data_IF_508479762548
#
_entry.id   IF_508479762548
#
_cell.length_a   1.000
_cell.length_b   1.000
_cell.length_c   1.000
_cell.angle_alpha   90.00
_cell.angle_beta   90.00
_cell.angle_gamma   90.00
#
_symmetry.space_group_name_H-M   'P 1'
#
loop_
_entity.id
_entity.type
_entity.pdbx_description
1 polymer ?
#
# COMPACT_ATOMS: atom_id res chain seq x y z
N UNK A 1 47.10 15.37 -1.94
CA UNK A 1 46.13 14.96 -1.64
C UNK A 1 45.05 15.56 -0.42
N UNK A 2 44.31 16.66 -0.68
CA UNK A 2 44.07 17.20 0.53
C UNK A 2 42.26 17.68 -0.19
N UNK A 3 42.15 17.83 -1.75
CA UNK A 3 41.01 17.96 -2.25
C UNK A 3 39.91 16.26 -2.43
N UNK A 4 40.42 15.67 -1.89
CA UNK A 4 39.49 14.61 -1.83
C UNK A 4 39.06 14.36 -0.61
N UNK A 5 39.68 15.04 0.09
CA UNK A 5 39.16 15.14 1.43
C UNK A 5 38.07 16.11 2.01
N UNK A 6 37.75 17.15 1.07
CA UNK A 6 37.00 18.15 0.80
C UNK A 6 35.72 17.39 0.36
N UNK A 7 35.56 16.68 -0.78
CA UNK A 7 34.66 15.90 -1.19
C UNK A 7 34.10 14.52 -0.49
N UNK A 8 34.53 14.37 0.84
CA UNK A 8 33.60 13.23 1.65
C UNK A 8 32.80 13.32 2.13
N UNK A 9 32.15 14.72 2.55
CA UNK A 9 30.83 15.30 3.65
C UNK A 9 29.74 15.14 2.25
N UNK A 10 29.89 15.27 0.91
CA UNK A 10 28.88 15.26 -0.15
C UNK A 10 29.05 13.79 -1.15
N UNK A 11 30.11 13.22 -0.92
CA UNK A 11 30.10 12.05 -1.80
C UNK A 11 29.46 10.81 -0.91
N UNK A 12 29.76 11.01 0.77
CA UNK A 12 29.01 10.13 1.40
C UNK A 12 27.45 9.82 1.47
N UNK A 13 26.78 11.10 1.33
CA UNK A 13 25.60 11.14 0.86
C UNK A 13 24.92 10.72 -0.05
N UNK A 14 25.57 10.89 -1.23
CA UNK A 14 25.57 10.66 -2.77
C UNK A 14 25.35 8.95 -3.08
N UNK A 15 26.15 8.33 -2.52
CA UNK A 15 26.18 6.93 -2.33
C UNK A 15 25.87 5.66 -1.75
N UNK A 16 25.05 6.77 -0.58
CA UNK A 16 23.89 6.33 -0.11
C UNK A 16 22.34 6.26 -0.71
N UNK A 17 22.27 7.73 -1.49
CA UNK A 17 21.11 7.68 -2.09
C UNK A 17 21.12 6.45 -3.38
N UNK A 18 22.06 6.21 -4.37
CA UNK A 18 22.44 5.62 -5.18
C UNK A 18 22.11 3.87 -4.43
N UNK A 19 22.84 3.54 -3.19
CA UNK A 19 22.31 2.35 -2.88
C UNK A 19 20.91 2.09 -2.16
N UNK A 20 20.85 2.88 -1.86
CA UNK A 20 19.04 2.82 -1.46
C UNK A 20 18.16 2.80 -2.80
N UNK A 21 18.56 3.56 -4.14
CA UNK A 21 17.88 3.52 -5.40
C UNK A 21 18.23 2.02 -5.71
N UNK A 22 19.14 1.56 -5.20
CA UNK A 22 19.71 0.39 -6.06
C UNK A 22 18.75 -0.96 -5.15
N UNK A 23 18.33 -0.82 -3.74
CA UNK A 23 18.16 -1.73 -2.51
C UNK A 23 16.51 -1.58 -3.29
N UNK A 24 15.88 -0.93 -3.64
CA UNK A 24 15.01 -0.99 -4.65
C UNK A 24 14.33 -1.24 -5.23
N UNK A 25 15.19 -1.99 -6.14
CA UNK A 25 15.02 -2.57 -7.28
C UNK A 25 14.61 -4.10 -6.86
N UNK A 26 14.67 -4.93 -5.66
CA UNK A 26 14.22 -5.97 -5.36
C UNK A 26 13.08 -6.54 -4.77
N UNK A 27 11.82 -5.84 -5.06
CA UNK A 27 10.66 -5.63 -4.96
C UNK A 27 9.50 -5.80 -5.84
N UNK A 28 9.05 -7.39 -5.85
CA UNK A 28 8.07 -8.01 -7.00
C UNK A 28 6.66 -7.44 -6.69
N UNK A 29 6.52 -6.00 -6.51
CA UNK A 29 4.95 -5.58 -6.37
C UNK A 29 4.76 -4.72 -7.01
N UNK A 30 4.45 -4.99 -7.93
CA UNK A 30 4.30 -3.61 -9.46
C UNK A 30 3.80 -1.89 -9.20
N UNK A 31 2.43 -2.52 -8.33
CA UNK A 31 2.58 -1.12 -7.63
C UNK A 31 2.68 -0.34 -6.61
N UNK A 32 3.41 -0.94 -5.94
CA UNK A 32 4.50 -0.44 -4.85
C UNK A 32 5.53 0.34 -5.94
N UNK A 33 6.49 -0.62 -7.23
CA UNK A 33 7.17 0.47 -7.99
C UNK A 33 6.65 1.22 -8.24
N UNK A 34 5.54 1.37 -8.74
CA UNK A 34 4.68 2.52 -9.68
C UNK A 34 4.86 3.60 -8.44
N UNK A 35 4.10 3.48 -7.35
CA UNK A 35 4.31 4.62 -6.56
C UNK A 35 5.67 5.27 -6.17
N UNK A 36 6.61 4.54 -6.08
CA UNK A 36 7.93 4.50 -5.75
C UNK A 36 8.20 5.11 -6.88
N UNK A 37 7.76 5.35 -7.76
CA UNK A 37 8.49 5.51 -9.31
C UNK A 37 8.39 7.01 -9.13
N UNK A 38 6.76 7.37 -8.98
CA UNK A 38 6.31 8.66 -9.00
C UNK A 38 7.14 9.67 -7.64
N UNK A 39 7.17 9.15 -6.76
CA UNK A 39 8.13 9.43 -5.56
C UNK A 39 9.79 9.93 -5.83
N UNK A 40 10.14 9.13 -7.00
CA UNK A 40 11.58 9.48 -7.43
C UNK A 40 11.42 10.47 -7.93
N UNK A 41 10.64 10.67 -9.45
CA UNK A 41 10.32 11.71 -10.73
C UNK A 41 9.83 12.98 -9.64
N UNK A 42 9.13 13.26 -8.78
CA UNK A 42 8.79 14.43 -8.13
C UNK A 42 9.86 14.84 -7.41
N UNK A 43 10.87 13.81 -6.57
CA UNK A 43 12.21 14.13 -6.21
C UNK A 43 13.19 15.16 -7.07
N UNK A 44 13.29 14.59 -8.13
CA UNK A 44 13.80 15.03 -9.89
C UNK A 44 13.44 16.26 -10.12
N UNK A 45 11.92 16.23 -9.82
CA UNK A 45 11.53 17.73 -10.37
C UNK A 45 11.93 18.87 -9.20
N UNK A 46 11.67 18.37 -8.07
CA UNK A 46 12.13 19.51 -7.08
C UNK A 46 13.58 19.61 -7.08
N UNK A 47 14.78 19.00 -7.01
CA UNK A 47 16.04 18.76 -7.67
C UNK A 47 16.22 20.13 -8.98
N UNK A 48 15.29 19.88 -9.95
CA UNK A 48 15.75 21.22 -11.02
C UNK A 48 14.99 22.00 -10.86
N UNK A 49 14.22 22.45 -9.77
CA UNK A 49 13.56 23.65 -9.78
C UNK A 49 14.46 24.35 -8.93
N UNK A 50 15.03 23.82 -7.80
CA UNK A 50 16.11 24.31 -6.79
C UNK A 50 17.42 24.79 -7.18
N UNK A 51 18.04 24.46 -8.52
CA UNK A 51 19.23 24.23 -9.04
C UNK A 51 18.36 25.39 -10.38
N UNK A 52 17.01 26.00 -10.10
CA UNK A 52 16.50 26.69 -11.57
C UNK A 52 16.82 26.12 -12.95
N UNK A 53 16.46 25.20 -13.31
CA UNK A 53 16.23 24.54 -14.52
C UNK A 53 15.14 24.46 -15.19
N UNK A 54 14.20 24.78 -13.95
CA UNK A 54 12.89 25.04 -14.18
C UNK A 54 12.34 26.40 -13.59
N UNK A 55 11.02 26.95 -14.11
CA UNK A 55 10.64 27.79 -13.48
C UNK A 55 9.54 27.28 -12.61
N UNK A 56 8.87 28.59 -11.92
CA UNK A 56 7.74 28.35 -10.58
C UNK A 56 6.54 27.51 -11.53
N UNK A 57 5.78 28.06 -12.40
CA UNK A 57 4.72 27.49 -13.25
C UNK A 57 5.07 26.23 -13.52
N UNK A 58 6.26 25.60 -14.38
CA UNK A 58 6.21 24.64 -14.83
C UNK A 58 6.51 23.63 -13.70
N UNK A 59 7.31 23.97 -12.45
CA UNK A 59 7.23 22.92 -11.44
C UNK A 59 5.88 22.79 -11.18
N UNK A 60 5.31 24.15 -10.92
CA UNK A 60 3.48 23.74 -10.10
C UNK A 60 2.86 22.93 -10.82
N UNK A 61 2.96 22.62 -12.53
CA UNK A 61 2.23 21.91 -13.21
C UNK A 61 2.10 20.67 -13.61
N UNK A 62 3.68 20.30 -13.26
CA UNK A 62 4.17 19.05 -13.20
C UNK A 62 4.37 18.54 -11.55
N UNK A 63 4.42 18.97 -11.01
CA UNK A 63 4.05 18.71 -9.70
C UNK A 63 2.56 18.30 -8.96
N UNK A 64 1.55 19.09 -9.46
CA UNK A 64 -0.01 18.52 -9.33
C UNK A 64 -0.27 17.42 -10.28
N UNK A 65 0.43 17.26 -11.48
CA UNK A 65 0.39 15.98 -12.38
C UNK A 65 0.97 14.88 -11.83
N UNK A 66 1.89 14.78 -10.87
CA UNK A 66 2.52 13.92 -10.01
C UNK A 66 1.59 13.21 -8.87
N UNK A 67 1.44 14.19 -8.19
CA UNK A 67 0.69 14.06 -7.10
C UNK A 67 -0.65 13.43 -7.21
N UNK A 68 -1.52 13.98 -8.36
CA UNK A 68 -2.87 13.60 -8.82
C UNK A 68 -2.58 11.90 -8.96
N UNK A 69 -1.51 11.75 -9.90
CA UNK A 69 -1.19 10.18 -10.30
C UNK A 69 -0.79 9.31 -8.67
N UNK A 70 -0.40 9.91 -7.97
CA UNK A 70 -0.19 9.34 -6.39
C UNK A 70 -1.75 9.14 -5.33
N UNK A 71 -2.34 10.26 -5.59
CA UNK A 71 -3.55 10.06 -5.21
C UNK A 71 -4.55 8.73 -5.94
N UNK A 72 -4.45 8.89 -7.12
CA UNK A 72 -5.03 7.69 -7.81
C UNK A 72 -4.86 6.36 -7.23
N UNK A 73 -3.38 5.88 -7.21
CA UNK A 73 -2.82 4.55 -7.16
C UNK A 73 -3.41 4.23 -5.43
N UNK A 74 -3.26 5.48 -4.70
CA UNK A 74 -3.41 5.51 -3.04
C UNK A 74 -5.20 4.77 -2.68
N UNK A 75 -5.94 5.37 -3.78
CA UNK A 75 -7.09 5.39 -3.27
C UNK A 75 -7.79 3.92 -4.19
N UNK A 76 -6.86 3.55 -5.59
CA UNK A 76 -7.13 2.34 -5.77
C UNK A 76 -6.99 1.02 -5.12
N UNK A 77 -5.60 1.03 -4.15
CA UNK A 77 -5.22 0.63 -3.05
C UNK A 77 -5.94 0.04 -1.76
N UNK A 78 -6.80 1.63 -1.54
CA UNK A 78 -7.30 1.44 -0.31
C UNK A 78 -9.11 0.83 -0.72
N UNK A 79 -9.66 1.09 -1.88
CA UNK A 79 -10.61 0.39 -2.11
C UNK A 79 -10.17 -1.60 -2.57
N UNK A 80 -9.55 -1.67 -2.99
CA UNK A 80 -8.91 -3.24 -2.71
C UNK A 80 -8.88 -3.87 -1.57
N UNK A 81 -8.29 -2.79 -0.41
CA UNK A 81 -8.28 -3.34 1.16
C UNK A 81 -9.59 -3.59 1.27
N UNK A 82 -10.48 -2.72 1.24
CA UNK A 82 -11.93 -2.18 1.47
C UNK A 82 -12.34 -3.64 0.92
N UNK A 83 -12.86 -3.49 -0.41
CA UNK A 83 -13.31 -5.53 -1.19
C UNK A 83 -12.63 -6.24 -0.08
N UNK A 84 -11.59 -6.70 0.36
CA UNK A 84 -10.99 -8.05 0.70
C UNK A 84 -11.31 -8.19 2.09
N UNK A 85 -11.57 -6.93 2.85
CA UNK A 85 -12.41 -6.82 4.17
C UNK A 85 -13.45 -7.29 4.19
N UNK A 86 -14.30 -6.77 3.25
CA UNK A 86 -15.80 -7.19 3.00
C UNK A 86 -15.86 -8.41 2.48
N UNK A 87 -15.15 -9.40 1.50
CA UNK A 87 -15.51 -10.18 1.36
C UNK A 87 -14.70 -11.38 2.74
N UNK A 88 -13.61 -11.06 3.06
CA UNK A 88 -13.37 -11.81 4.62
C UNK A 88 -14.43 -11.63 5.61
N UNK A 89 -15.02 -10.29 6.20
CA UNK A 89 -16.56 -10.28 6.80
C UNK A 89 -17.09 -11.29 6.83
N UNK A 90 -17.58 -11.03 5.25
CA UNK A 90 -18.86 -12.05 4.92
C UNK A 90 -18.56 -13.26 4.97
N UNK A 91 -17.38 -14.09 4.68
CA UNK A 91 -17.11 -15.45 4.79
C UNK A 91 -17.00 -16.02 6.48
N UNK A 92 -16.56 -14.93 7.54
CA UNK A 92 -16.75 -15.23 8.80
C UNK A 92 -18.31 -14.98 9.62
N UNK A 93 -19.09 -14.52 8.41
CA UNK A 93 -20.77 -14.25 8.84
C UNK A 93 -21.39 -15.41 8.41
N UNK A 94 -21.34 -15.77 7.53
CA UNK A 94 -21.37 -17.49 6.52
C UNK A 94 -20.92 -18.33 7.63
N UNK A 95 -20.28 -18.48 8.05
CA UNK A 95 -19.32 -19.67 8.83
C UNK A 95 -20.14 -19.20 10.43
N UNK A 96 -20.13 -18.01 10.97
CA UNK A 96 -21.35 -17.98 12.10
C UNK A 96 -22.30 -18.74 12.16
N UNK A 97 -23.31 -17.72 10.79
CA UNK A 97 -24.75 -18.44 10.92
C UNK A 97 -24.97 -20.31 10.75
N UNK A 98 -24.19 -20.88 10.27
CA UNK A 98 -24.23 -22.41 10.02
C UNK A 98 -24.00 -23.03 11.76
N UNK A 99 -23.67 -22.44 12.72
CA UNK A 99 -23.14 -22.59 14.17
C UNK A 99 -24.69 -22.65 15.07
N UNK A 100 -25.82 -21.42 14.41
CA UNK A 100 -26.70 -21.13 15.21
C UNK A 100 -28.33 -21.67 14.64
N UNK A 101 -28.29 -22.61 14.65
CA UNK A 101 -29.86 -23.09 15.12
C UNK A 101 -29.23 -24.10 16.06
N UNK A 102 -30.23 -23.98 17.36
CA UNK A 102 -30.61 -25.19 18.26
C UNK A 102 -31.65 -25.37 17.44
N UNK A 103 -32.27 -26.59 17.46
CA UNK A 103 -33.70 -27.13 17.39
C UNK A 103 -34.04 -26.94 18.90
N UNK A 104 -34.95 -25.86 19.31
CA UNK A 104 -35.76 -26.08 20.37
C UNK A 104 -37.27 -26.50 20.08
N UNK A 105 -37.40 -28.07 20.78
CA UNK A 105 -38.73 -28.51 20.81
C UNK A 105 -39.57 -29.06 19.98
N UNK A 106 -39.16 -30.76 19.85
CA UNK A 106 -40.71 -31.51 20.18
C UNK A 106 -40.44 -32.15 21.09
N UNK A 107 -41.33 -31.31 22.21
CA UNK A 107 -41.58 -32.22 23.48
C UNK A 107 -42.75 -33.85 23.16
N UNK A 108 -42.12 -34.65 22.59
CA UNK A 108 -43.02 -35.97 22.83
C UNK A 108 -42.48 -36.83 24.12
N UNK A 109 -43.00 -36.73 25.27
CA UNK A 109 -42.54 -37.58 25.98
C UNK A 109 -43.48 -38.74 25.52
N UNK A 110 -42.75 -40.14 24.47
CA UNK A 110 -43.49 -41.12 24.11
C UNK A 110 -43.74 -42.24 25.65
N UNK A 111 -45.04 -42.27 25.90
CA UNK A 111 -45.46 -42.86 27.63
C UNK A 111 -45.65 -44.06 27.06
N UNK A 112 -45.47 -44.89 26.09
CA UNK A 112 -46.00 -46.19 25.56
C UNK A 112 -44.79 -47.28 24.73
N UNK A 113 -44.04 -48.03 26.11
CA UNK A 113 -42.71 -48.72 26.20
C UNK A 113 -43.42 -49.86 27.06
N UNK A 114 -44.69 -50.11 27.18
CA UNK A 114 -45.04 -51.56 28.17
C UNK A 114 -44.66 -52.31 27.65
N UNK A 115 -44.49 -53.83 28.14
CA UNK A 115 -44.70 -55.03 27.77
C UNK A 115 -43.32 -55.73 27.10
N UNK A 116 -42.60 -56.44 26.65
CA UNK A 116 -43.18 -57.84 27.45
C UNK A 116 -41.42 -58.60 27.78
#
# INVERSE_FOLDING_TARGET
MLTKLLLLPIMGPLNGVVWIAEQIQERTNTEFDAQENLHKQLLSLQLSFDIGEIGEEEFEIQEEEILLKIQALEEEARLELEAEQEEARLELEAEQEDFEYPPEFTAEVNKDQHLV
#
